data_IF_260926818807
#
_entry.id   IF_260926818807
#
_cell.length_a   1.000
_cell.length_b   1.000
_cell.length_c   1.000
_cell.angle_alpha   90.00
_cell.angle_beta   90.00
_cell.angle_gamma   90.00
#
_symmetry.space_group_name_H-M   'P 1'
#
loop_
_entity.id
_entity.type
_entity.pdbx_description
1 polymer ?
#
# COMPACT_ATOMS: atom_id res chain seq x y z
N UNK A 1 -6.49 -34.33 18.71
CA UNK A 1 -6.85 -34.23 17.40
C UNK A 1 -7.81 -33.56 16.78
N UNK A 2 -8.81 -32.77 17.69
CA UNK A 2 -9.69 -31.19 17.32
C UNK A 2 -8.88 -30.22 17.37
N UNK A 3 -8.07 -30.20 17.77
CA UNK A 3 -7.15 -29.36 18.48
C UNK A 3 -6.82 -27.87 17.52
N UNK A 4 -6.56 -28.64 16.40
CA UNK A 4 -5.78 -27.72 15.08
C UNK A 4 -6.95 -26.92 14.64
N UNK A 5 -8.34 -26.92 14.24
CA UNK A 5 -9.34 -26.25 14.01
C UNK A 5 -9.62 -25.30 15.05
N UNK A 6 -9.26 -25.62 16.30
CA UNK A 6 -9.47 -24.44 17.47
C UNK A 6 -8.35 -23.65 17.40
N UNK A 7 -7.08 -24.32 16.83
CA UNK A 7 -5.95 -23.32 17.39
C UNK A 7 -5.92 -22.36 16.38
N UNK A 8 -6.50 -22.47 14.66
CA UNK A 8 -6.61 -21.65 13.76
C UNK A 8 -7.66 -20.67 14.23
N UNK A 9 -8.71 -21.11 14.55
CA UNK A 9 -9.46 -19.77 15.46
C UNK A 9 -8.89 -18.56 16.33
N UNK A 10 -8.70 -19.22 17.15
CA UNK A 10 -7.27 -18.81 18.22
C UNK A 10 -6.55 -17.52 17.48
N UNK A 11 -6.08 -18.37 16.44
CA UNK A 11 -5.05 -17.23 15.77
C UNK A 11 -5.44 -16.52 14.93
N UNK A 12 -6.22 -16.62 14.64
CA UNK A 12 -7.19 -15.47 13.36
C UNK A 12 -8.42 -14.53 14.57
N UNK A 13 -8.47 -15.11 15.41
CA UNK A 13 -9.29 -14.10 16.46
C UNK A 13 -7.98 -13.16 17.08
N UNK A 14 -6.11 -13.73 17.56
CA UNK A 14 -5.55 -12.92 17.98
C UNK A 14 -4.65 -12.05 16.94
N UNK A 15 -4.86 -12.48 16.15
CA UNK A 15 -4.38 -11.94 14.33
C UNK A 15 -5.32 -10.53 14.33
N UNK A 16 -6.61 -10.97 14.69
CA UNK A 16 -7.56 -9.62 14.06
C UNK A 16 -7.53 -8.51 15.04
N UNK A 17 -7.34 -9.26 16.49
CA UNK A 17 -6.57 -8.21 17.70
C UNK A 17 -5.60 -7.43 17.26
N UNK A 18 -4.70 -7.87 16.81
CA UNK A 18 -3.19 -7.42 16.69
C UNK A 18 -3.50 -6.41 15.22
N UNK A 19 -3.95 -6.70 14.19
CA UNK A 19 -4.14 -5.79 13.37
C UNK A 19 -5.06 -4.70 13.87
N UNK A 20 -6.10 -4.73 14.05
CA UNK A 20 -6.60 -3.33 14.89
C UNK A 20 -5.70 -2.64 15.93
N UNK A 21 -5.28 -2.99 16.71
CA UNK A 21 -3.75 -2.35 17.41
C UNK A 21 -2.84 -1.69 16.69
N UNK A 22 -2.76 -2.18 15.28
CA UNK A 22 -1.72 -1.64 14.54
C UNK A 22 -2.21 -0.73 13.65
N UNK A 23 -3.67 -0.78 13.14
CA UNK A 23 -4.43 0.15 12.33
C UNK A 23 -4.82 1.37 13.08
N UNK A 24 -4.91 1.36 14.76
CA UNK A 24 -5.13 2.25 15.68
C UNK A 24 -3.55 3.05 15.28
N UNK A 25 -2.35 2.00 16.09
CA UNK A 25 -1.00 2.77 15.86
C UNK A 25 -1.02 3.24 14.70
N UNK A 26 -1.18 2.68 13.80
CA UNK A 26 -0.68 4.25 12.32
C UNK A 26 -2.00 5.14 12.22
N UNK A 27 -3.27 4.84 12.70
CA UNK A 27 -4.12 6.58 13.02
C UNK A 27 -3.50 7.07 13.88
N UNK A 28 -2.94 7.22 14.97
CA UNK A 28 -2.06 7.84 16.04
C UNK A 28 -0.65 8.50 15.35
N UNK A 29 -0.01 7.56 15.02
CA UNK A 29 1.01 8.33 14.39
C UNK A 29 1.55 9.15 12.85
N UNK A 30 0.07 9.00 12.22
CA UNK A 30 -0.03 9.69 10.63
C UNK A 30 -1.16 10.49 10.95
N UNK A 31 -2.09 10.86 11.97
CA UNK A 31 -3.12 12.11 11.98
C UNK A 31 -1.87 13.39 12.42
N UNK A 32 -2.43 14.02 12.12
CA UNK A 32 -2.28 15.84 11.76
C UNK A 32 -2.75 16.12 13.40
N UNK A 33 -1.93 16.84 14.66
CA UNK A 33 -2.23 17.20 15.25
C UNK A 33 -3.29 18.10 16.00
N UNK A 34 -3.84 18.44 15.30
CA UNK A 34 -4.87 19.66 14.85
C UNK A 34 -6.23 18.75 15.17
N UNK A 35 -5.93 17.31 14.35
CA UNK A 35 -7.40 16.24 14.43
C UNK A 35 -7.19 15.48 15.76
N UNK A 36 -5.69 15.63 16.94
CA UNK A 36 -5.87 14.50 17.53
C UNK A 36 -7.06 14.65 18.52
N UNK A 37 -7.91 15.23 18.99
CA UNK A 37 -8.90 15.34 19.97
C UNK A 37 -10.58 15.45 18.79
N UNK A 38 -10.39 15.77 17.96
CA UNK A 38 -11.59 16.43 17.19
C UNK A 38 -12.15 14.75 16.44
N UNK A 39 -13.03 15.07 15.48
CA UNK A 39 -13.48 13.84 13.94
C UNK A 39 -13.30 12.19 14.31
N UNK A 40 -13.88 11.86 15.82
CA UNK A 40 -13.94 10.38 15.78
C UNK A 40 -14.28 9.67 14.96
N UNK A 41 -15.82 10.05 14.26
CA UNK A 41 -16.43 8.87 12.84
C UNK A 41 -15.67 8.96 11.88
N UNK A 42 -14.33 9.86 11.00
CA UNK A 42 -13.78 9.84 10.63
C UNK A 42 -12.41 8.83 11.00
N UNK A 43 -11.97 8.90 12.10
CA UNK A 43 -11.13 8.31 12.54
C UNK A 43 -11.27 6.75 12.91
N UNK A 44 -12.39 6.33 13.07
CA UNK A 44 -13.10 5.29 13.31
C UNK A 44 -13.36 4.13 11.71
N UNK A 45 -13.96 5.12 10.88
CA UNK A 45 -13.56 4.82 9.57
C UNK A 45 -12.09 4.66 9.25
N UNK A 46 -11.20 5.28 9.32
CA UNK A 46 -9.76 5.05 9.14
C UNK A 46 -9.33 3.82 9.53
N UNK A 47 -9.40 3.29 10.63
CA UNK A 47 -9.48 2.18 11.26
C UNK A 47 -9.85 0.66 11.02
N UNK A 48 -10.73 1.05 10.67
CA UNK A 48 -11.67 -0.20 10.02
C UNK A 48 -11.13 -0.31 8.76
N UNK A 49 -11.39 0.71 7.46
CA UNK A 49 -10.88 0.26 6.38
C UNK A 49 -9.36 -0.12 6.67
N UNK A 50 -8.32 -0.01 7.13
CA UNK A 50 -6.74 -0.21 7.51
C UNK A 50 -7.04 -1.47 7.86
N UNK A 51 -7.95 -2.30 8.79
CA UNK A 51 -8.51 -3.05 9.33
C UNK A 51 -8.91 -4.35 8.28
N UNK A 52 -9.68 -3.85 7.36
CA UNK A 52 -10.07 -5.09 6.83
C UNK A 52 -9.25 -5.21 5.34
N UNK A 53 -8.41 -4.03 5.00
CA UNK A 53 -7.52 -4.07 4.21
C UNK A 53 -6.12 -5.19 4.80
N UNK A 54 -5.62 -5.15 5.87
CA UNK A 54 -4.54 -5.73 6.38
C UNK A 54 -5.41 -6.95 6.68
N UNK A 55 -6.69 -7.55 7.57
CA UNK A 55 -6.92 -8.56 7.06
C UNK A 55 -7.56 -9.61 6.28
N UNK A 56 -7.44 -8.83 4.78
CA UNK A 56 -8.03 -9.43 3.33
C UNK A 56 -7.33 -10.25 3.07
N UNK A 57 -5.86 -9.58 3.31
CA UNK A 57 -4.74 -9.98 2.89
C UNK A 57 -4.36 -11.47 3.73
N UNK A 58 -4.03 -11.42 4.54
CA UNK A 58 -3.97 -12.14 5.88
C UNK A 58 -5.31 -13.91 5.70
N UNK A 59 -6.25 -13.71 4.84
CA UNK A 59 -7.32 -14.30 5.04
C UNK A 59 -6.97 -15.76 3.50
N UNK A 60 -5.48 -15.12 2.83
CA UNK A 60 -5.12 -15.81 1.54
C UNK A 60 -4.16 -16.83 2.34
N UNK A 61 -3.35 -16.71 3.65
CA UNK A 61 -2.58 -17.74 3.97
C UNK A 61 -3.24 -18.15 5.06
N UNK A 62 -4.85 -18.13 5.68
CA UNK A 62 -5.37 -18.34 6.51
C UNK A 62 -6.46 -19.42 6.15
N UNK A 63 -7.06 -19.47 4.63
CA UNK A 63 -7.50 -19.98 3.68
C UNK A 63 -6.61 -21.31 3.44
N UNK A 64 -5.66 -20.93 3.11
CA UNK A 64 -4.81 -21.89 3.18
C UNK A 64 -4.55 -23.25 4.18
N UNK A 65 -4.31 -22.61 5.34
CA UNK A 65 -4.17 -23.29 6.62
C UNK A 65 -5.47 -24.00 6.99
N UNK A 66 -6.47 -23.23 6.57
CA UNK A 66 -7.90 -23.84 6.70
C UNK A 66 -8.01 -25.33 5.78
N UNK A 67 -7.50 -25.13 4.77
CA UNK A 67 -7.65 -26.46 3.50
C UNK A 67 -6.95 -27.60 4.52
N UNK A 68 -5.72 -27.04 4.70
CA UNK A 68 -4.70 -28.18 5.14
C UNK A 68 -5.20 -28.42 6.31
N UNK A 69 -5.82 -27.60 7.28
CA UNK A 69 -6.50 -28.35 8.43
C UNK A 69 -7.58 -29.60 8.44
N UNK A 70 -8.14 -29.43 7.38
CA UNK A 70 -9.66 -30.22 6.66
C UNK A 70 -8.81 -31.59 5.61
N UNK A 71 -7.64 -31.52 5.00
CA UNK A 71 -7.35 -32.50 4.25
C UNK A 71 -6.64 -33.67 5.20
N UNK A 72 -6.38 -33.02 6.57
CA UNK A 72 -5.74 -34.14 7.45
C UNK A 72 -6.66 -34.95 8.36
N UNK A 73 -8.44 -34.28 8.07
CA UNK A 73 -9.54 -34.90 8.88
C UNK A 73 -10.05 -36.01 8.46
N UNK A 74 -9.16 -37.16 9.18
CA UNK A 74 -10.36 -38.50 8.63
C UNK A 74 -11.88 -39.04 8.47
N UNK A 75 -12.47 -37.81 9.47
CA UNK A 75 -14.03 -37.98 9.05
C UNK A 75 -14.78 -36.91 8.81
N UNK A 76 -15.93 -37.15 8.21
CA UNK A 76 -16.13 -35.82 7.10
C UNK A 76 -16.86 -34.82 7.92
N UNK A 77 -17.14 -35.52 9.15
CA UNK A 77 -17.59 -34.24 10.44
C UNK A 77 -16.65 -33.28 11.48
N UNK A 78 -15.47 -33.76 10.65
CA UNK A 78 -13.75 -32.86 11.40
C UNK A 78 -14.13 -31.71 10.62
N UNK A 79 -14.77 -31.08 9.76
CA UNK A 79 -14.63 -30.06 8.95
C UNK A 79 -15.45 -29.12 8.92
N UNK A 80 -16.43 -29.47 9.93
CA UNK A 80 -17.55 -28.76 10.39
C UNK A 80 -17.13 -27.81 11.73
N UNK A 81 -16.06 -27.77 11.81
CA UNK A 81 -15.45 -26.65 12.53
C UNK A 81 -14.48 -25.17 12.32
N UNK A 82 -14.08 -26.07 10.64
CA UNK A 82 -13.69 -25.06 9.90
C UNK A 82 -14.16 -23.70 9.98
N UNK A 83 -12.96 -22.60 9.13
CA UNK A 83 -13.60 -21.06 8.96
C UNK A 83 -14.29 -21.57 7.69
N UNK A 84 -15.27 -20.62 7.64
CA UNK A 84 -16.58 -20.74 6.29
C UNK A 84 -15.59 -19.81 5.27
N UNK A 85 -14.58 -20.74 4.18
CA UNK A 85 -13.70 -19.29 3.68
C UNK A 85 -14.55 -18.60 2.60
N UNK A 86 -15.65 -19.02 2.18
CA UNK A 86 -16.20 -18.57 1.06
C UNK A 86 -16.95 -17.44 1.05
N UNK A 87 -17.97 -17.67 2.65
CA UNK A 87 -18.66 -16.79 3.16
C UNK A 87 -17.54 -15.47 3.58
N UNK A 88 -16.88 -15.48 4.49
CA UNK A 88 -15.74 -14.74 4.99
C UNK A 88 -15.28 -13.85 3.66
N UNK A 89 -14.70 -14.46 2.46
CA UNK A 89 -14.65 -13.95 1.21
C UNK A 89 -15.34 -12.80 0.34
N UNK A 90 -16.44 -13.40 0.83
CA UNK A 90 -17.78 -12.87 0.49
C UNK A 90 -18.14 -11.24 1.38
N UNK A 91 -18.01 -11.80 2.38
CA UNK A 91 -18.32 -10.33 3.68
C UNK A 91 -17.45 -9.49 3.37
N UNK A 92 -15.98 -9.95 3.32
CA UNK A 92 -15.11 -8.94 3.45
C UNK A 92 -14.94 -8.13 1.80
N UNK A 93 -15.48 -8.82 0.56
CA UNK A 93 -15.75 -8.14 -0.55
C UNK A 93 -16.88 -6.98 -0.52
N UNK A 94 -18.27 -7.84 0.08
CA UNK A 94 -18.98 -6.80 0.70
C UNK A 94 -18.79 -5.48 1.30
N UNK A 95 -17.55 -6.06 2.33
CA UNK A 95 -17.35 -4.90 3.39
C UNK A 95 -16.68 -3.97 2.45
N UNK A 96 -15.63 -4.26 1.84
CA UNK A 96 -14.59 -3.99 1.02
C UNK A 96 -15.66 -2.65 0.19
N UNK A 97 -16.44 -3.37 -0.59
CA UNK A 97 -17.09 -2.12 -1.53
C UNK A 97 -18.19 -1.39 -0.75
N UNK A 98 -18.83 -1.44 0.05
CA UNK A 98 -19.06 -0.76 1.21
C UNK A 98 -18.23 0.57 1.74
N UNK A 99 -17.48 0.12 2.13
CA UNK A 99 -16.19 1.00 2.55
C UNK A 99 -15.82 1.67 1.47
N UNK A 100 -15.36 1.39 0.68
CA UNK A 100 -15.02 1.89 -0.45
C UNK A 100 -16.03 3.49 -0.89
N UNK A 101 -17.04 2.73 -1.55
CA UNK A 101 -17.67 3.30 -2.42
C UNK A 101 -18.89 4.13 -1.10
N UNK A 102 -18.99 3.90 -0.90
CA UNK A 102 -20.38 4.55 0.57
C UNK A 102 -19.52 5.13 1.50
N UNK A 103 -19.16 4.45 2.40
CA UNK A 103 -18.57 4.95 4.05
C UNK A 103 -17.12 5.52 3.64
N UNK A 104 -16.52 5.57 3.41
CA UNK A 104 -15.58 6.86 3.17
C UNK A 104 -15.85 7.96 1.98
N UNK A 105 -16.30 8.12 1.26
CA UNK A 105 -16.96 9.21 0.60
C UNK A 105 -17.74 9.97 1.45
N UNK A 106 -18.85 9.34 2.47
CA UNK A 106 -19.48 9.63 3.44
C UNK A 106 -19.21 10.13 4.57
N UNK A 107 -18.04 9.51 4.80
CA UNK A 107 -16.77 10.57 6.04
C UNK A 107 -15.91 11.25 5.45
N UNK A 108 -15.47 11.73 4.09
CA UNK A 108 -15.09 12.58 3.61
C UNK A 108 -16.22 13.65 3.76
N UNK A 109 -17.09 13.85 2.89
CA UNK A 109 -18.16 14.80 2.53
C UNK A 109 -18.54 15.12 3.88
N UNK A 110 -18.62 14.70 4.84
CA UNK A 110 -19.26 15.10 6.10
C UNK A 110 -18.41 15.64 6.93
N UNK A 111 -16.89 15.56 7.31
CA UNK A 111 -15.56 16.10 7.60
C UNK A 111 -15.47 17.82 6.98
N UNK A 112 -15.53 17.31 5.47
CA UNK A 112 -15.40 18.82 5.05
C UNK A 112 -16.46 19.37 5.14
N UNK A 113 -17.74 19.17 5.46
CA UNK A 113 -18.63 19.89 6.01
C UNK A 113 -18.35 21.07 6.74
N UNK A 114 -19.04 22.10 6.48
CA UNK A 114 -19.26 23.42 7.16
C UNK A 114 -19.18 23.29 8.52
N UNK A 115 -18.36 23.77 9.40
CA UNK A 115 -18.63 23.32 11.09
C UNK A 115 -19.48 23.99 11.47
N UNK A 116 -20.17 25.27 11.27
CA UNK A 116 -21.06 26.24 11.04
C UNK A 116 -22.23 25.94 11.14
N UNK A 117 -22.52 24.56 9.89
CA UNK A 117 -23.99 23.91 10.23
C UNK A 117 -24.43 23.01 11.40
N UNK A 118 -25.53 23.06 11.30
CA UNK A 118 -26.18 22.31 12.00
C UNK A 118 -26.01 20.60 12.13
N UNK A 119 -25.80 20.02 12.41
CA UNK A 119 -24.79 18.18 12.38
C UNK A 119 -26.27 17.51 11.30
N UNK A 120 -27.91 18.17 11.41
CA UNK A 120 -28.49 17.63 10.39
C UNK A 120 -28.24 18.38 9.42
N UNK A 121 -28.00 19.43 8.68
CA UNK A 121 -27.98 19.81 7.47
C UNK A 121 -26.72 19.28 6.90
N UNK A 122 -25.16 19.07 7.71
CA UNK A 122 -24.38 18.45 7.39
C UNK A 122 -24.57 16.65 7.12
N UNK A 123 -25.17 16.52 7.58
CA UNK A 123 -25.81 14.93 7.70
C UNK A 123 -26.25 14.68 6.34
N UNK A 124 -27.42 15.97 5.83
CA UNK A 124 -27.97 15.89 4.80
C UNK A 124 -27.46 16.07 3.23
N UNK A 125 -26.45 17.19 3.93
CA UNK A 125 -25.65 17.72 2.63
C UNK A 125 -24.57 15.94 2.19
N UNK A 126 -23.99 15.26 3.45
CA UNK A 126 -23.11 14.59 3.05
C UNK A 126 -24.38 13.16 2.47
N UNK A 127 -25.15 13.17 3.27
CA UNK A 127 -25.95 11.69 2.33
C UNK A 127 -26.64 12.13 0.50
N UNK A 128 -26.34 13.12 0.67
CA UNK A 128 -26.71 13.47 -1.00
C UNK A 128 -25.47 13.69 -1.94
N UNK A 129 -23.94 14.34 -1.74
CA UNK A 129 -23.36 13.77 -2.49
C UNK A 129 -22.90 12.43 -2.37
N UNK A 130 -22.99 11.59 -0.92
CA UNK A 130 -22.82 10.20 -1.46
C UNK A 130 -23.63 9.92 -2.56
N UNK A 131 -25.15 9.88 -2.52
CA UNK A 131 -26.07 8.99 -3.36
C UNK A 131 -25.98 9.95 -4.68
N UNK A 132 -25.47 10.76 -5.24
CA UNK A 132 -24.99 11.26 -6.52
C UNK A 132 -23.79 10.30 -6.64
N UNK A 133 -22.68 10.67 -5.77
CA UNK A 133 -21.43 9.56 -6.30
C UNK A 133 -21.80 7.74 -6.07
N UNK A 134 -22.76 7.67 -5.66
CA UNK A 134 -22.84 6.18 -5.33
C UNK A 134 -23.58 5.71 -7.03
N UNK A 135 -24.77 6.60 -7.14
CA UNK A 135 -24.95 6.60 -8.97
C UNK A 135 -24.00 6.44 -10.01
N UNK A 136 -23.42 7.76 -10.20
CA UNK A 136 -22.42 7.51 -10.83
C UNK A 136 -21.37 6.59 -10.73
N UNK A 137 -21.09 6.25 -9.94
CA UNK A 137 -20.02 4.92 -9.58
C UNK A 137 -20.87 3.58 -9.95
N UNK A 138 -22.45 3.33 -9.54
CA UNK A 138 -23.32 2.61 -9.80
C UNK A 138 -23.27 2.06 -11.38
N UNK A 139 -23.77 3.74 -11.78
CA UNK A 139 -23.64 3.54 -13.93
C UNK A 139 -23.04 2.92 -14.68
N UNK A 140 -21.32 3.56 -14.10
CA UNK A 140 -20.15 3.04 -14.40
C UNK A 140 -19.85 1.67 -14.41
N UNK A 141 -19.85 0.97 -13.46
CA UNK A 141 -19.99 -0.11 -12.62
C UNK A 141 -20.86 -1.40 -13.33
N UNK A 142 -22.92 -0.66 -13.89
CA UNK A 142 -23.23 -1.38 -14.67
C UNK A 142 -23.25 -1.39 -16.45
N UNK A 143 -22.76 -0.38 -16.37
CA UNK A 143 -22.22 -0.19 -17.93
C UNK A 143 -20.78 -1.50 -18.21
N UNK A 144 -20.03 -1.09 -17.24
CA UNK A 144 -18.74 -2.35 -17.01
C UNK A 144 -19.26 -3.84 -17.04
N UNK A 145 -20.55 -4.06 -16.20
CA UNK A 145 -21.13 -5.30 -16.32
C UNK A 145 -21.53 -5.49 -17.40
N UNK A 146 -22.89 -4.82 -18.10
CA UNK A 146 -23.22 -5.39 -19.08
C UNK A 146 -22.38 -4.83 -20.27
N UNK A 147 -21.28 -4.22 -20.46
CA UNK A 147 -20.33 -4.72 -21.77
C UNK A 147 -19.06 -6.05 -21.14
N UNK A 148 -19.01 -6.31 -20.29
CA UNK A 148 -17.48 -7.25 -19.76
C UNK A 148 -17.74 -8.04 -18.98
N UNK A 149 -19.06 -8.36 -18.44
CA UNK A 149 -19.55 -9.23 -17.68
C UNK A 149 -19.49 -10.47 -17.67
N UNK A 150 -19.67 -11.13 -18.94
CA UNK A 150 -20.21 -12.40 -19.84
C UNK A 150 -18.89 -13.45 -19.63
N UNK A 151 -18.91 -14.52 -19.21
CA UNK A 151 -18.05 -15.48 -19.51
C UNK A 151 -18.21 -16.54 -20.70
N UNK A 152 -17.15 -16.44 -21.68
CA UNK A 152 -16.67 -17.31 -22.72
C UNK A 152 -15.74 -18.46 -21.84
N UNK A 153 -16.02 -19.50 -22.26
CA UNK A 153 -15.27 -20.95 -21.82
C UNK A 153 -15.13 -21.59 -23.02
N UNK A 154 -13.33 -21.25 -23.69
CA UNK A 154 -13.10 -22.63 -24.73
C UNK A 154 -12.39 -22.99 -24.25
N UNK A 155 -12.75 -24.82 -24.77
CA UNK A 155 -11.72 -26.09 -24.43
C UNK A 155 -10.50 -26.48 -25.47
N UNK A 156 -8.83 -26.35 -24.92
CA UNK A 156 -8.23 -26.30 -25.37
C UNK A 156 -7.66 -27.68 -25.29
N UNK A 157 -6.79 -28.78 -25.74
CA UNK A 157 -6.36 -29.69 -25.14
C UNK A 157 -4.25 -29.51 -25.61
N UNK A 158 -3.43 -29.69 -24.53
CA UNK A 158 -2.19 -29.38 -24.56
C UNK A 158 -1.19 -30.40 -24.75
N UNK A 159 -0.21 -30.25 -25.21
CA UNK A 159 0.68 -31.36 -25.92
C UNK A 159 2.16 -30.67 -25.86
N UNK A 160 3.03 -30.86 -24.93
CA UNK A 160 4.46 -30.42 -24.42
C UNK A 160 5.72 -30.97 -24.82
N UNK A 161 6.50 -30.49 -25.42
CA UNK A 161 8.06 -31.08 -25.48
C UNK A 161 9.46 -30.03 -24.99
N UNK A 162 10.10 -30.48 -24.51
CA UNK A 162 11.48 -30.28 -23.95
C UNK A 162 12.53 -29.59 -24.38
N UNK A 163 13.21 -28.71 -24.45
CA UNK A 163 14.80 -28.38 -24.59
C UNK A 163 15.29 -27.97 -23.67
N UNK A 164 16.82 -28.14 -24.06
CA UNK A 164 17.86 -28.13 -23.06
C UNK A 164 18.29 -26.92 -22.82
N UNK A 165 19.29 -26.07 -21.83
CA UNK A 165 20.30 -25.22 -22.01
C UNK A 165 21.50 -25.55 -21.38
N UNK A 166 22.74 -24.46 -22.02
CA UNK A 166 24.12 -24.60 -21.59
C UNK A 166 24.51 -24.03 -20.75
N UNK A 167 25.37 -24.41 -20.63
CA UNK A 167 26.29 -23.07 -18.88
C UNK A 167 27.63 -22.10 -19.33
N UNK A 168 27.81 -21.17 -18.48
CA UNK A 168 29.43 -20.83 -17.79
C UNK A 168 29.49 -19.44 -18.73
N UNK A 169 30.48 -18.53 -19.00
CA UNK A 169 31.41 -18.29 -17.76
C UNK A 169 31.59 -16.63 -17.32
N UNK A 170 32.56 -16.38 -16.39
CA UNK A 170 32.76 -15.10 -15.53
C UNK A 170 33.18 -13.66 -16.00
N UNK A 171 32.34 -12.48 -14.72
CA UNK A 171 33.59 -11.64 -13.58
C UNK A 171 33.84 -10.55 -14.53
N UNK A 172 33.71 -9.46 -14.40
CA UNK A 172 34.69 -8.03 -13.66
C UNK A 172 34.86 -7.34 -12.75
N UNK A 173 36.07 -7.41 -11.83
CA UNK A 173 35.99 -5.94 -10.31
C UNK A 173 36.80 -4.81 -10.76
N UNK A 174 36.39 -3.75 -10.49
CA UNK A 174 37.28 -3.06 -10.05
C UNK A 174 36.37 -1.82 -8.82
N UNK A 175 37.03 -1.64 -8.21
CA UNK A 175 36.61 -0.34 -7.08
C UNK A 175 36.71 1.07 -7.14
N UNK A 176 35.94 1.41 -5.94
CA UNK A 176 36.58 3.05 -5.66
C UNK A 176 35.75 3.91 -4.48
N UNK A 177 36.30 3.86 -2.97
CA UNK A 177 35.34 4.75 -1.98
C UNK A 177 35.27 6.25 -2.50
N UNK A 178 34.15 6.57 -1.73
CA UNK A 178 33.41 7.87 -1.72
C UNK A 178 33.04 8.07 0.10
N UNK A 179 34.00 8.60 0.46
CA UNK A 179 33.68 9.14 1.80
C UNK A 179 33.64 10.78 1.62
N UNK A 180 32.62 11.72 2.24
CA UNK A 180 32.60 13.42 1.97
C UNK A 180 32.10 13.49 3.08
N UNK A 181 33.20 13.85 4.10
CA UNK A 181 32.74 14.93 5.36
C UNK A 181 32.34 16.41 5.55
N UNK A 182 31.44 16.56 6.32
CA UNK A 182 31.17 17.73 7.33
C UNK A 182 29.89 18.33 7.35
N UNK A 183 28.83 18.71 7.84
CA UNK A 183 27.73 19.44 7.81
C UNK A 183 27.88 20.99 8.78
N UNK A 184 28.76 22.14 8.26
CA UNK A 184 28.85 23.12 9.71
C UNK A 184 28.37 24.06 8.78
N UNK A 185 28.37 24.20 7.07
CA UNK A 185 27.88 25.30 5.86
C UNK A 185 25.93 25.03 6.03
N UNK A 186 25.86 23.46 6.27
CA UNK A 186 24.30 23.22 5.21
C UNK A 186 23.42 24.00 6.85
N UNK A 187 23.80 24.05 8.11
CA UNK A 187 22.68 24.33 8.89
C UNK A 187 22.08 26.06 8.49
N UNK A 188 23.48 26.86 8.38
CA UNK A 188 23.73 28.25 8.25
C UNK A 188 23.06 28.24 7.20
N UNK A 189 23.12 27.78 6.22
CA UNK A 189 21.79 28.19 4.80
C UNK A 189 20.90 27.88 5.05
N UNK A 190 20.21 27.12 5.71
CA UNK A 190 18.72 26.39 6.11
C UNK A 190 18.28 27.24 7.23
N UNK A 191 19.10 28.16 7.97
CA UNK A 191 18.79 29.10 8.93
C UNK A 191 18.33 30.65 8.28
N UNK A 192 19.27 30.46 7.03
CA UNK A 192 18.88 31.54 5.81
C UNK A 192 17.77 31.32 5.11
N UNK A 193 17.38 30.79 4.79
CA UNK A 193 16.19 30.02 4.29
C UNK A 193 15.02 30.24 4.67
N UNK A 194 15.45 29.97 6.28
CA UNK A 194 13.73 30.15 6.89
C UNK A 194 13.44 31.41 6.91
N UNK A 195 14.29 33.12 7.30
CA UNK A 195 14.45 33.99 7.15
C UNK A 195 14.00 34.56 6.33
N UNK A 196 14.36 33.90 4.86
CA UNK A 196 14.23 34.15 3.86
C UNK A 196 12.20 34.33 3.70
N UNK A 197 11.95 32.82 3.62
CA UNK A 197 10.72 32.54 3.87
C UNK A 197 9.53 33.17 4.87
N UNK A 198 10.34 33.57 6.30
CA UNK A 198 9.53 33.88 7.43
C UNK A 198 9.33 35.74 6.69
N UNK A 199 10.21 36.43 6.17
CA UNK A 199 9.89 37.78 5.63
C UNK A 199 8.54 37.30 4.16
N UNK A 200 8.64 36.49 3.74
CA UNK A 200 8.04 36.61 2.23
C UNK A 200 6.49 36.25 2.85
N UNK A 201 6.21 35.41 3.91
CA UNK A 201 4.78 35.37 5.06
C UNK A 201 4.25 36.31 5.36
N UNK A 202 5.71 37.15 5.80
CA UNK A 202 5.07 38.43 6.65
C UNK A 202 4.92 39.26 5.41
N UNK A 203 4.53 39.41 3.99
CA UNK A 203 4.33 40.45 3.33
C UNK A 203 3.39 39.57 2.24
N UNK A 204 3.01 38.29 2.58
CA UNK A 204 1.77 37.98 2.08
C UNK A 204 0.81 38.34 2.91
N UNK A 205 1.20 38.28 4.30
CA UNK A 205 -0.35 38.62 5.40
C UNK A 205 -0.66 40.20 5.13
N UNK A 206 0.36 41.15 5.23
CA UNK A 206 0.55 42.29 4.81
C UNK A 206 -0.78 42.31 3.50
N UNK A 207 0.00 42.12 2.48
CA UNK A 207 -1.14 41.88 1.39
C UNK A 207 -2.50 41.10 1.53
N UNK A 208 -2.65 40.52 2.64
CA UNK A 208 -3.91 39.79 3.02
C UNK A 208 -4.74 40.93 3.94
N UNK A 209 -4.03 41.27 4.64
CA UNK A 209 -4.62 42.65 5.54
C UNK A 209 -5.07 43.63 4.53
N UNK A 210 -3.81 43.91 3.63
CA UNK A 210 -4.58 44.65 2.21
C UNK A 210 -5.84 45.02 1.52
N UNK A 211 -6.71 43.48 1.58
CA UNK A 211 -7.59 43.03 1.02
C UNK A 211 -7.36 42.76 -0.82
N UNK A 212 -6.33 42.25 -0.95
CA UNK A 212 -5.63 42.36 -2.60
C UNK A 212 -5.73 40.48 -2.55
N UNK A 213 -6.93 39.59 -1.63
CA UNK A 213 -6.89 38.39 -2.09
C UNK A 213 -7.19 37.78 -3.66
N UNK A 214 -6.18 38.33 -4.47
CA UNK A 214 -6.24 38.21 -6.19
C UNK A 214 -5.35 36.37 -6.21
N UNK A 215 -5.67 35.98 -7.36
CA UNK A 215 -5.19 34.83 -8.44
C UNK A 215 -3.74 34.95 -7.87
N UNK A 216 -3.03 36.22 -8.21
CA UNK A 216 -1.49 36.00 -7.75
C UNK A 216 -1.03 36.04 -6.25
N UNK A 217 -1.89 36.56 -5.27
CA UNK A 217 -1.87 36.16 -4.04
C UNK A 217 -2.06 34.78 -3.37
N UNK A 218 -2.79 34.18 -4.08
CA UNK A 218 -3.18 32.33 -3.98
C UNK A 218 -1.93 31.99 -4.60
N UNK A 219 -1.56 32.02 -5.71
CA UNK A 219 -0.61 31.28 -6.33
C UNK A 219 0.69 31.68 -5.42
N UNK A 220 1.18 32.75 -5.15
CA UNK A 220 2.32 32.68 -4.01
C UNK A 220 2.21 32.24 -2.73
N UNK A 221 0.97 32.76 -2.40
CA UNK A 221 0.69 31.06 -1.15
C UNK A 221 0.80 30.26 -1.04
N UNK A 222 0.06 29.43 -2.05
CA UNK A 222 0.36 27.92 -2.62
C UNK A 222 2.38 27.75 -2.91
N UNK A 223 2.57 28.63 -3.49
CA UNK A 223 4.31 28.43 -3.21
C UNK A 223 4.79 28.39 -2.44
N UNK A 224 4.92 29.35 -1.84
CA UNK A 224 5.27 29.37 -0.36
C UNK A 224 4.97 28.27 0.64
N UNK A 225 3.71 27.51 0.83
CA UNK A 225 3.71 27.09 1.60
C UNK A 225 4.58 25.51 1.17
N UNK A 226 4.47 24.94 -0.55
CA UNK A 226 5.75 23.87 -0.96
C UNK A 226 6.63 24.45 -0.23
N UNK A 227 7.52 25.13 0.19
CA UNK A 227 8.43 25.85 0.23
C UNK A 227 8.62 25.28 1.44
N UNK A 228 7.87 25.99 2.14
CA UNK A 228 8.12 26.26 3.98
C UNK A 228 7.84 24.25 4.12
N UNK A 229 7.07 23.63 3.69
CA UNK A 229 7.11 22.27 3.72
C UNK A 229 8.27 21.43 3.94
N UNK A 230 8.95 22.05 2.58
CA UNK A 230 10.81 21.35 2.28
C UNK A 230 11.72 21.80 3.12
N UNK A 231 10.97 22.73 3.92
CA UNK A 231 12.18 23.72 5.13
C UNK A 231 11.70 22.45 6.13
N UNK A 232 10.29 22.54 6.71
CA UNK A 232 10.01 21.80 7.68
C UNK A 232 10.94 20.33 7.58
N UNK A 233 10.76 19.61 6.09
CA UNK A 233 11.38 18.25 6.16
C UNK A 233 13.19 18.35 6.16
N UNK A 234 13.72 19.61 5.69
CA UNK A 234 15.23 19.67 5.62
C UNK A 234 15.56 19.68 7.27
N UNK A 235 14.83 20.80 8.54
CA UNK A 235 15.06 21.03 9.52
C UNK A 235 14.67 19.28 10.32
N UNK A 236 13.69 19.18 10.27
CA UNK A 236 13.15 17.64 10.86
C UNK A 236 14.67 16.85 10.58
N UNK A 237 15.26 16.46 9.21
CA UNK A 237 16.20 15.85 8.89
C UNK A 237 17.94 16.63 9.55
N UNK A 238 17.65 17.96 9.63
CA UNK A 238 19.22 18.08 10.63
C UNK A 238 18.88 17.55 11.99
N UNK A 239 17.92 18.14 13.00
CA UNK A 239 17.57 17.80 14.55
C UNK A 239 17.42 15.65 14.47
N UNK A 240 17.56 15.25 13.33
CA UNK A 240 17.60 13.95 13.72
C UNK A 240 19.33 13.81 13.40
N UNK A 241 19.64 14.24 12.47
CA UNK A 241 21.35 14.19 12.81
C UNK A 241 22.22 14.76 13.99
N UNK A 242 21.53 15.79 14.48
CA UNK A 242 21.84 16.26 16.04
C UNK A 242 20.63 17.03 16.95
N UNK A 243 20.82 15.78 17.50
CA UNK A 243 19.59 15.95 18.75
C UNK A 243 20.06 17.21 19.77
N UNK A 244 19.42 17.77 19.76
CA UNK A 244 19.80 19.05 21.17
C UNK A 244 19.25 18.32 22.60
N UNK A 245 19.99 18.30 23.80
CA UNK A 245 18.98 18.53 24.86
C UNK A 245 19.78 17.52 25.73
N UNK A 246 19.33 17.05 27.26
CA UNK A 246 20.10 16.45 27.76
C UNK A 246 20.33 15.00 27.70
N UNK A 247 19.58 14.13 26.66
CA UNK A 247 19.41 12.70 26.19
C UNK A 247 19.61 12.94 24.85
N UNK A 248 20.73 13.44 24.61
CA UNK A 248 21.39 13.69 23.35
C UNK A 248 22.08 12.32 23.02
N UNK A 249 22.78 12.02 23.39
CA UNK A 249 23.66 10.63 23.17
C UNK A 249 22.47 9.31 23.14
N UNK A 250 21.38 9.43 23.87
CA UNK A 250 20.69 8.04 23.93
C UNK A 250 19.86 8.16 22.44
N UNK A 251 19.46 9.53 22.00
CA UNK A 251 18.53 9.75 20.92
C UNK A 251 19.24 9.50 20.07
N UNK A 252 20.84 9.84 19.55
CA UNK A 252 21.22 9.51 18.63
C UNK A 252 21.87 8.04 18.50
N UNK A 253 22.25 7.18 19.84
CA UNK A 253 22.35 5.89 19.92
C UNK A 253 20.95 5.26 19.30
N UNK A 254 19.85 5.29 19.57
CA UNK A 254 18.19 5.24 19.23
C UNK A 254 18.11 5.65 17.58
N UNK A 255 18.94 6.43 17.01
CA UNK A 255 18.37 7.14 15.62
C UNK A 255 19.25 6.43 14.91
N UNK A 256 20.77 6.13 14.79
CA UNK A 256 21.74 4.94 14.32
C UNK A 256 21.38 3.80 14.41
N UNK A 257 20.36 3.12 15.23
CA UNK A 257 20.02 1.76 15.40
C UNK A 257 18.98 1.86 14.25
N UNK A 258 18.27 2.85 14.61
CA UNK A 258 16.84 3.30 13.30
C UNK A 258 17.37 2.95 11.55
N UNK A 259 18.79 3.39 11.84
CA UNK A 259 19.42 3.73 10.10
C UNK A 259 19.88 2.32 9.97
N UNK A 260 20.25 1.89 10.92
CA UNK A 260 21.25 0.32 10.58
C UNK A 260 19.43 -0.96 10.25
N UNK A 261 18.91 -0.20 11.39
CA UNK A 261 17.56 -1.26 10.85
C UNK A 261 16.89 -1.10 10.15
N UNK A 262 16.79 0.41 9.08
CA UNK A 262 16.57 0.96 7.53
C UNK A 262 17.29 -0.24 6.87
N UNK A 263 18.73 -0.17 7.13
CA UNK A 263 19.38 -0.47 5.82
C UNK A 263 19.14 -2.40 5.72
N UNK A 264 18.96 -2.91 6.75
CA UNK A 264 18.44 -4.09 7.38
C UNK A 264 17.35 -4.42 6.59
N UNK A 265 16.38 -4.20 7.16
CA UNK A 265 15.15 -3.94 6.06
C UNK A 265 15.15 -3.94 5.03
N UNK A 266 16.00 -2.92 4.48
CA UNK A 266 15.79 -2.55 2.79
C UNK A 266 16.75 -3.84 2.34
N UNK A 267 17.65 -4.47 2.77
CA UNK A 267 18.21 -5.88 2.09
C UNK A 267 17.63 -6.80 2.55
N UNK A 268 16.74 -6.75 3.31
CA UNK A 268 15.67 -8.08 3.62
C UNK A 268 14.81 -8.04 2.17
N UNK A 269 14.41 -6.96 1.88
CA UNK A 269 13.00 -6.64 1.18
C UNK A 269 13.66 -6.32 -0.08
N UNK A 270 14.82 -6.17 -0.14
CA UNK A 270 15.51 -6.47 -1.75
C UNK A 270 15.63 -7.52 -1.91
N UNK A 271 15.79 -8.87 -0.77
CA UNK A 271 16.03 -10.06 -1.44
C UNK A 271 14.53 -10.21 -1.37
N UNK A 272 13.86 -10.23 -0.72
CA UNK A 272 12.38 -10.93 -0.93
C UNK A 272 11.72 -10.03 -2.86
N UNK A 273 11.75 -8.98 -2.85
CA UNK A 273 11.62 -8.73 -4.04
C UNK A 273 12.61 -9.41 -5.49
N UNK A 274 13.59 -9.87 -5.37
CA UNK A 274 14.58 -10.13 -6.26
C UNK A 274 13.43 -11.62 -6.56
N UNK A 275 13.46 -12.10 -5.53
CA UNK A 275 12.43 -13.89 -5.40
C UNK A 275 11.16 -13.58 -5.92
N UNK A 276 10.28 -12.56 -5.44
CA UNK A 276 9.18 -12.28 -6.45
C UNK A 276 9.04 -11.79 -8.07
N UNK A 277 10.10 -11.56 -7.95
CA UNK A 277 10.42 -10.74 -9.67
C UNK A 277 10.34 -12.53 -10.03
N UNK A 278 11.83 -12.62 -9.58
CA UNK A 278 11.85 -14.23 -10.37
C UNK A 278 10.87 -15.26 -9.93
N UNK A 279 9.71 -15.55 -9.23
CA UNK A 279 8.75 -15.74 -9.30
C UNK A 279 7.83 -15.79 -10.55
N UNK A 280 7.56 -14.68 -10.38
CA UNK A 280 6.43 -13.99 -11.72
C UNK A 280 7.45 -14.33 -13.07
N UNK A 281 8.63 -14.42 -13.53
CA UNK A 281 9.16 -14.44 -14.58
C UNK A 281 9.13 -16.19 -14.90
N UNK A 282 9.75 -16.90 -14.08
CA UNK A 282 9.24 -18.29 -13.85
C UNK A 282 8.24 -18.58 -14.15
N UNK A 283 7.83 -18.90 -13.56
CA UNK A 283 5.85 -19.67 -13.30
C UNK A 283 5.03 -18.81 -13.65
N UNK A 284 5.20 -17.38 -14.01
CA UNK A 284 3.80 -16.17 -14.68
C UNK A 284 4.10 -15.99 -16.36
N UNK A 285 5.06 -15.77 -16.24
CA UNK A 285 5.67 -15.26 -18.09
C UNK A 285 5.61 -16.27 -18.47
N UNK A 286 6.04 -17.44 -18.30
CA UNK A 286 6.42 -18.93 -19.13
C UNK A 286 5.72 -19.48 -19.27
N UNK A 287 4.85 -20.11 -20.69
CA UNK A 287 4.02 -21.07 -20.51
C UNK A 287 4.68 -22.53 -21.65
N UNK A 288 4.31 -23.57 -20.93
CA UNK A 288 4.25 -24.21 -19.23
C UNK A 288 5.06 -23.24 -18.62
N UNK A 289 5.36 -23.08 -17.79
CA UNK A 289 5.90 -22.81 -16.40
C UNK A 289 7.06 -23.58 -15.99
N UNK A 290 8.61 -22.77 -15.96
CA UNK A 290 10.03 -23.67 -16.05
C UNK A 290 9.96 -24.25 -14.90
N UNK A 291 9.76 -23.62 -14.09
CA UNK A 291 9.43 -24.51 -12.42
C UNK A 291 8.15 -23.67 -11.71
N UNK A 292 7.46 -23.85 -10.76
CA UNK A 292 6.89 -23.38 -9.58
C UNK A 292 7.65 -22.96 -8.64
N UNK A 293 8.69 -23.20 -8.34
CA UNK A 293 9.71 -21.93 -7.30
C UNK A 293 9.55 -21.54 -6.22
N UNK A 294 9.17 -20.72 -5.90
CA UNK A 294 8.83 -20.63 -4.59
C UNK A 294 7.14 -20.95 -3.75
N UNK A 295 6.26 -21.69 -4.74
CA UNK A 295 5.20 -22.62 -4.54
C UNK A 295 6.04 -24.15 -3.61
N UNK A 296 6.89 -24.26 -4.69
CA UNK A 296 7.62 -25.77 -4.35
C UNK A 296 8.50 -25.48 -2.98
N UNK A 297 9.12 -24.13 -2.58
CA UNK A 297 9.39 -23.99 -1.53
C UNK A 297 8.63 -24.03 -0.42
N UNK A 298 7.52 -23.49 -1.11
CA UNK A 298 6.14 -23.34 0.68
C UNK A 298 5.98 -24.96 0.53
N UNK A 299 5.63 -25.71 -0.27
CA UNK A 299 5.48 -27.09 -0.06
C UNK A 299 6.32 -27.97 0.92
N UNK A 300 7.60 -27.62 0.87
CA UNK A 300 8.64 -28.33 1.34
C UNK A 300 8.94 -27.63 2.79
N UNK A 301 8.16 -26.50 3.33
CA UNK A 301 8.66 -25.87 4.35
C UNK A 301 7.23 -26.63 4.91
N UNK A 302 6.22 -26.73 4.36
CA UNK A 302 5.45 -27.62 5.05
C UNK A 302 5.24 -29.36 5.74
N UNK A 303 6.46 -29.28 4.82
CA UNK A 303 6.81 -30.99 4.86
C UNK A 303 7.69 -31.11 6.07
N UNK A 304 8.38 -30.05 6.64
CA UNK A 304 9.40 -29.72 8.20
C UNK A 304 8.49 -29.33 9.42
N UNK A 305 7.57 -28.21 9.00
CA UNK A 305 6.45 -27.90 9.71
C UNK A 305 4.76 -27.82 9.58
N UNK A 306 3.92 -28.15 9.34
CA UNK A 306 2.83 -27.81 8.87
C UNK A 306 2.41 -26.42 8.85
N UNK A 307 2.46 -25.44 9.44
CA UNK A 307 1.99 -24.47 9.00
C UNK A 307 3.58 -23.07 8.80
N UNK A 308 5.06 -23.78 8.67
CA UNK A 308 5.76 -22.83 7.96
C UNK A 308 5.57 -22.18 7.16
N UNK A 309 5.80 -23.51 5.70
CA UNK A 309 4.96 -23.20 4.61
C UNK A 309 3.93 -21.79 4.61
N UNK A 310 2.46 -22.28 4.88
CA UNK A 310 1.89 -21.40 5.28
C UNK A 310 2.50 -19.44 5.81
N UNK A 311 2.88 -19.20 7.17
CA UNK A 311 3.60 -18.28 7.49
C UNK A 311 4.86 -17.55 6.36
N UNK A 312 5.71 -18.49 5.64
CA UNK A 312 6.40 -18.34 4.59
C UNK A 312 5.33 -17.47 3.41
N UNK A 313 3.87 -17.75 3.32
CA UNK A 313 3.06 -17.53 2.12
C UNK A 313 2.61 -16.48 2.67
N UNK A 314 2.06 -16.30 4.21
CA UNK A 314 2.15 -15.32 4.35
C UNK A 314 3.06 -13.60 4.56
N UNK A 315 4.23 -14.18 4.87
CA UNK A 315 4.86 -13.16 4.87
C UNK A 315 5.37 -12.50 3.61
N UNK A 316 5.13 -13.75 2.41
CA UNK A 316 5.09 -13.24 1.09
C UNK A 316 4.26 -11.78 0.35
N UNK A 317 3.41 -12.50 0.83
CA UNK A 317 2.02 -11.81 0.79
C UNK A 317 1.70 -10.68 1.27
N UNK A 318 2.09 -10.49 2.55
CA UNK A 318 1.97 -9.48 3.20
C UNK A 318 3.28 -8.39 2.55
N UNK A 319 4.94 -8.91 2.65
CA UNK A 319 5.68 -7.61 1.57
C UNK A 319 5.14 -7.51 0.41
N UNK A 320 4.05 -7.75 -0.69
CA UNK A 320 3.79 -6.55 -1.74
C UNK A 320 2.84 -6.03 -1.09
N UNK A 321 1.75 -5.72 -0.08
CA UNK A 321 0.77 -5.12 0.59
C UNK A 321 1.21 -3.93 0.92
N UNK A 322 2.66 -3.98 1.82
CA UNK A 322 3.31 -2.97 2.53
C UNK A 322 4.25 -2.44 1.29
N UNK A 323 4.71 -3.05 0.61
CA UNK A 323 5.16 -2.45 -0.83
C UNK A 323 4.49 -1.47 -1.34
N UNK A 324 2.95 -1.98 -1.61
CA UNK A 324 1.78 -1.25 -2.48
C UNK A 324 1.30 0.30 -1.85
N UNK A 325 1.27 0.08 -0.26
CA UNK A 325 1.46 0.82 1.18
C UNK A 325 2.09 2.32 0.80
N UNK A 326 3.58 1.50 1.15
CA UNK A 326 4.62 2.28 0.73
C UNK A 326 4.76 3.19 -0.47
N UNK A 327 4.34 2.51 -1.86
CA UNK A 327 4.38 3.45 -2.74
C UNK A 327 3.55 4.38 -2.88
N UNK A 328 2.10 4.11 -2.42
CA UNK A 328 1.00 5.05 -2.10
C UNK A 328 1.20 5.86 -1.32
N UNK A 329 1.96 6.26 -0.23
CA UNK A 329 2.48 7.10 0.97
C UNK A 329 3.24 8.10 0.18
N UNK A 330 3.83 7.57 -0.98
CA UNK A 330 5.22 8.32 -1.76
C UNK A 330 4.09 9.03 -2.84
N UNK A 331 3.10 8.89 -3.11
CA UNK A 331 2.64 9.39 -4.73
C UNK A 331 1.69 10.57 -4.31
N UNK A 332 2.43 11.78 -4.54
CA UNK A 332 1.63 13.04 -4.33
C UNK A 332 1.34 13.28 -6.34
N UNK A 333 0.29 12.65 -6.21
CA UNK A 333 -0.01 12.85 -7.92
C UNK A 333 -1.42 13.81 -7.91
N UNK A 334 -1.04 14.96 -8.81
CA UNK A 334 -2.50 15.85 -9.33
C UNK A 334 -2.76 14.66 -10.57
N UNK A 335 -4.16 13.80 -10.32
CA UNK A 335 -4.67 13.90 -11.52
C UNK A 335 -5.77 15.22 -12.16
N UNK A 336 -6.30 14.37 -13.06
CA UNK A 336 -7.30 15.81 -13.87
C UNK A 336 -8.12 16.12 -12.56
N UNK A 337 -8.92 15.55 -11.86
CA UNK A 337 -10.20 15.79 -10.90
C UNK A 337 -9.23 15.58 -9.92
N UNK A 338 -8.56 14.90 -9.63
CA UNK A 338 -7.84 14.38 -8.10
C UNK A 338 -6.87 14.69 -7.53
N UNK A 339 -6.63 15.14 -6.60
CA UNK A 339 -5.26 15.63 -6.36
C UNK A 339 -4.73 14.36 -5.04
N UNK A 340 -4.21 13.53 -5.12
CA UNK A 340 -3.45 12.72 -4.34
C UNK A 340 -2.34 13.66 -3.24
N UNK A 341 -3.03 13.41 -2.11
CA UNK A 341 -2.18 13.84 -1.26
C UNK A 341 -1.06 12.45 -0.32
N UNK A 342 0.19 12.59 -0.30
CA UNK A 342 1.30 11.62 0.21
C UNK A 342 0.79 11.72 1.76
N UNK A 343 1.24 10.55 2.40
CA UNK A 343 0.92 9.95 3.45
C UNK A 343 2.35 11.10 4.16
N UNK A 344 1.71 11.34 5.33
CA UNK A 344 3.03 11.79 6.32
C UNK A 344 2.87 11.67 8.08
N UNK A 345 3.88 11.24 8.42
CA UNK A 345 4.13 10.59 9.59
C UNK A 345 4.33 11.71 10.65
N UNK A 346 2.69 11.91 11.76
CA UNK A 346 2.38 13.32 12.19
C UNK A 346 1.78 14.62 11.47
N UNK A 347 1.36 13.98 10.31
CA UNK A 347 1.28 15.05 9.53
C UNK A 347 0.06 15.00 8.45
N UNK A 348 -0.30 13.75 8.40
CA UNK A 348 -1.71 13.76 7.33
C UNK A 348 -2.80 14.14 8.04
N UNK A 349 -4.02 15.13 7.44
CA UNK A 349 -4.94 15.61 7.47
C UNK A 349 -6.01 14.44 7.11
N UNK A 350 -7.07 14.47 7.95
CA UNK A 350 -7.90 13.47 8.00
C UNK A 350 -8.53 13.19 6.95
N UNK A 351 -8.88 14.24 5.56
CA UNK A 351 -9.89 13.71 4.72
C UNK A 351 -8.46 13.22 3.99
N UNK A 352 -7.24 13.92 3.53
CA UNK A 352 -6.63 12.89 3.30
C UNK A 352 -5.58 11.72 3.56
N UNK A 353 -5.93 11.37 4.35
CA UNK A 353 -5.97 9.81 5.40
C UNK A 353 -7.03 8.81 4.73
N UNK A 354 -8.50 9.49 4.58
CA UNK A 354 -9.25 9.05 4.54
C UNK A 354 -9.16 8.47 2.94
N UNK A 355 -8.59 9.24 2.27
CA UNK A 355 -8.54 9.04 0.82
C UNK A 355 -7.64 8.28 0.56
N UNK A 356 -6.49 8.22 1.06
CA UNK A 356 -5.61 6.41 0.69
C UNK A 356 -6.00 5.86 1.67
N UNK A 357 -6.86 5.69 2.25
CA UNK A 357 -7.22 4.03 3.33
C UNK A 357 -8.30 3.87 1.92
N UNK A 358 -8.89 4.46 1.16
CA UNK A 358 -9.69 4.44 0.04
C UNK A 358 -9.05 3.51 -0.89
N UNK A 359 -7.80 4.10 -1.12
CA UNK A 359 -7.14 3.66 -2.28
C UNK A 359 -6.04 2.24 -1.96
N UNK A 360 -6.03 1.88 -0.72
CA UNK A 360 -5.32 0.66 0.15
C UNK A 360 -6.47 -0.58 0.35
N UNK A 361 -7.72 -0.02 0.22
CA UNK A 361 -8.54 -0.97 -0.04
C UNK A 361 -8.85 -1.59 -1.43
N UNK A 362 -9.10 -0.61 -2.20
CA UNK A 362 -8.74 -1.24 -3.73
C UNK A 362 -7.61 -1.35 -4.30
N UNK A 363 -6.30 -1.21 -3.66
CA UNK A 363 -5.23 -1.53 -4.00
C UNK A 363 -5.14 -3.55 -3.43
N UNK A 364 -5.62 -3.81 -1.93
CA UNK A 364 -5.35 -4.60 -1.34
C UNK A 364 -6.32 -6.29 -1.99
N UNK A 365 -7.31 -5.55 -2.96
CA UNK A 365 -8.24 -6.94 -4.05
C UNK A 365 -7.18 -7.27 -4.77
N UNK A 366 -6.78 -6.20 -5.70
CA UNK A 366 -5.32 -6.09 -6.39
C UNK A 366 -4.25 -7.56 -6.33
N UNK A 367 -3.40 -6.74 -5.27
CA UNK A 367 -2.45 -7.68 -4.41
C UNK A 367 -3.46 -9.36 -4.53
N UNK A 368 -4.40 -9.34 -3.41
CA UNK A 368 -5.23 -10.55 -3.47
C UNK A 368 -5.06 -11.41 -4.67
N UNK A 369 -5.56 -10.81 -6.05
CA UNK A 369 -5.70 -11.23 -6.84
C UNK A 369 -4.56 -11.68 -7.46
N UNK A 370 -3.60 -10.81 -7.20
CA UNK A 370 -1.72 -11.29 -8.30
C UNK A 370 -1.77 -12.27 -7.62
N UNK A 371 -1.54 -12.23 -5.83
CA UNK A 371 -1.23 -13.42 -4.89
C UNK A 371 -1.87 -15.05 -5.28
N UNK A 372 -3.27 -14.31 -5.44
CA UNK A 372 -3.54 -15.92 -5.58
C UNK A 372 -3.65 -16.73 -7.10
N UNK A 373 -2.94 -16.35 -8.00
CA UNK A 373 -2.73 -16.65 -8.97
C UNK A 373 -1.13 -16.80 -9.52
N UNK A 374 -0.23 -16.21 -8.81
CA UNK A 374 1.09 -16.24 -8.47
C UNK A 374 1.67 -17.62 -7.58
N UNK A 375 0.79 -18.30 -6.76
CA UNK A 375 0.95 -19.01 -5.76
C UNK A 375 -0.55 -20.21 -6.26
N UNK A 376 -1.02 -20.06 -7.10
CA UNK A 376 -2.04 -20.75 -7.62
C UNK A 376 -1.65 -22.35 -7.07
N UNK A 377 -0.35 -23.23 -7.43
CA UNK A 377 0.07 -24.21 -7.62
C UNK A 377 -0.04 -24.57 -5.69
N UNK A 378 0.20 -23.51 -4.82
CA UNK A 378 0.22 -23.88 -3.18
C UNK A 378 -1.02 -23.76 -2.60
N UNK A 379 -1.42 -22.48 -3.06
CA UNK A 379 -2.75 -22.26 -2.86
C UNK A 379 -4.18 -23.02 -3.64
N UNK A 380 -3.95 -24.44 -4.29
CA UNK A 380 -4.62 -24.81 -4.83
C UNK A 380 -6.05 -25.35 -3.91
N UNK A 381 -7.06 -25.89 -4.39
CA UNK A 381 -8.42 -26.06 -3.40
C UNK A 381 -8.68 -25.08 -2.59
N UNK A 382 -8.28 -23.71 -2.48
CA UNK A 382 -8.73 -22.92 -1.39
C UNK A 382 -10.57 -21.88 -2.52
N UNK A 383 -10.87 -21.45 -1.13
CA UNK A 383 -11.50 -20.43 -1.80
C UNK A 383 -11.60 -19.30 -2.74
N UNK A 384 -10.27 -18.81 -2.24
CA UNK A 384 -9.22 -17.80 -3.13
C UNK A 384 -9.16 -18.03 -4.06
N UNK A 385 -8.71 -19.44 -4.79
CA UNK A 385 -8.37 -19.80 -5.99
C UNK A 385 -9.48 -20.03 -6.92
N UNK A 386 -10.40 -20.69 -6.48
CA UNK A 386 -12.12 -20.85 -7.00
C UNK A 386 -12.42 -19.51 -7.66
N UNK A 387 -12.48 -18.52 -6.60
CA UNK A 387 -12.76 -16.93 -7.31
C UNK A 387 -12.02 -16.52 -8.20
N UNK A 388 -10.69 -16.39 -7.71
CA UNK A 388 -10.10 -15.89 -8.70
C UNK A 388 -9.31 -16.39 -9.76
N UNK A 389 -8.96 -17.56 -9.75
CA UNK A 389 -8.62 -18.41 -10.79
C UNK A 389 -9.15 -18.61 -12.09
N UNK A 390 -9.98 -19.39 -11.21
CA UNK A 390 -10.98 -19.83 -12.72
C UNK A 390 -12.31 -18.72 -13.65
N UNK A 391 -12.67 -17.54 -12.55
CA UNK A 391 -13.95 -16.96 -12.72
C UNK A 391 -13.27 -16.12 -14.06
N UNK A 392 -12.74 -14.95 -13.32
CA UNK A 392 -11.37 -14.40 -13.99
C UNK A 392 -10.74 -13.75 -15.70
N UNK A 393 -10.65 -15.29 -15.12
CA UNK A 393 -9.47 -15.78 -17.04
C UNK A 393 -10.79 -16.01 -17.76
N UNK A 394 -12.45 -16.38 -17.25
CA UNK A 394 -12.93 -16.58 -18.50
C UNK A 394 -13.82 -15.24 -18.63
N UNK A 395 -13.77 -13.93 -18.02
CA UNK A 395 -14.31 -13.21 -18.76
C UNK A 395 -14.15 -12.27 -20.10
N UNK A 396 -15.63 -11.84 -20.27
CA UNK A 396 -15.58 -11.39 -21.90
C UNK A 396 -14.74 -9.90 -22.20
N UNK A 397 -13.80 -10.02 -23.08
CA UNK A 397 -12.57 -8.95 -23.51
C UNK A 397 -11.46 -8.55 -22.22
N UNK A 398 -11.49 -8.82 -20.61
CA UNK A 398 -10.67 -8.65 -19.87
C UNK A 398 -9.80 -9.96 -20.14
N UNK A 399 -10.58 -10.92 -20.54
CA UNK A 399 -9.98 -12.48 -20.64
C UNK A 399 -8.33 -12.54 -21.70
N UNK A 400 -8.38 -11.36 -22.07
CA UNK A 400 -7.22 -10.87 -23.09
C UNK A 400 -6.19 -10.22 -22.54
N UNK A 401 -6.74 -9.62 -21.41
CA UNK A 401 -5.48 -8.69 -20.67
C UNK A 401 -4.65 -10.12 -19.35
N UNK A 402 -5.59 -11.54 -19.17
CA UNK A 402 -5.21 -12.33 -18.46
C UNK A 402 -4.07 -13.19 -18.72
N UNK A 403 -4.71 -13.27 -20.36
CA UNK A 403 -3.91 -14.57 -21.23
C UNK A 403 -2.95 -14.28 -21.89
N UNK A 404 -3.00 -12.91 -21.96
CA UNK A 404 -1.80 -12.29 -22.46
C UNK A 404 -0.85 -12.17 -21.55
N UNK A 405 -0.77 -12.48 -20.34
CA UNK A 405 0.13 -11.82 -18.72
C UNK A 405 0.15 -10.59 -19.10
N UNK A 406 -0.46 -9.36 -19.27
CA UNK A 406 -0.14 -8.08 -19.71
C UNK A 406 -0.13 -7.34 -18.77
N UNK A 407 -0.81 -7.46 -17.16
CA UNK A 407 -0.77 -7.16 -16.41
C UNK A 407 0.45 -7.50 -15.82
N UNK A 408 1.38 -8.55 -15.73
CA UNK A 408 2.68 -9.49 -14.93
C UNK A 408 3.73 -8.83 -15.89
N UNK A 409 3.56 -8.39 -17.39
CA UNK A 409 4.93 -7.58 -17.78
C UNK A 409 4.69 -6.53 -17.81
N UNK A 410 3.35 -5.83 -17.30
CA UNK A 410 3.40 -4.47 -16.75
C UNK A 410 3.92 -4.27 -15.37
N UNK A 411 4.05 -5.43 -14.19
CA UNK A 411 4.36 -5.00 -12.99
C UNK A 411 5.66 -5.15 -13.70
N UNK A 412 6.78 -5.89 -14.23
CA UNK A 412 8.25 -6.19 -14.24
C UNK A 412 8.68 -5.27 -14.84
N UNK A 413 8.15 -4.94 -15.93
CA UNK A 413 8.48 -3.29 -16.63
C UNK A 413 8.50 -2.25 -15.67
N UNK A 414 7.54 -2.10 -15.32
CA UNK A 414 7.57 -0.91 -14.11
C UNK A 414 8.52 -1.29 -13.33
N UNK A 415 8.63 -1.76 -12.70
CA UNK A 415 10.19 -2.62 -11.51
C UNK A 415 11.17 -2.45 -12.19
N UNK A 416 11.50 -2.87 -13.27
CA UNK A 416 12.56 -2.70 -13.95
C UNK A 416 12.94 -0.96 -14.54
N UNK A 417 12.11 -0.51 -14.93
CA UNK A 417 11.93 0.72 -15.04
C UNK A 417 12.57 1.99 -13.56
N UNK A 418 11.60 1.86 -12.88
CA UNK A 418 11.59 2.18 -11.30
C UNK A 418 13.20 1.89 -10.92
N UNK A 419 13.13 0.53 -10.97
CA UNK A 419 14.84 0.13 -10.85
C UNK A 419 16.51 0.94 -11.11
N UNK A 420 15.97 0.80 -12.82
CA UNK A 420 16.65 2.02 -13.23
C UNK A 420 17.02 3.26 -13.09
N UNK A 421 15.34 3.99 -12.85
CA UNK A 421 15.71 5.12 -12.22
C UNK A 421 16.22 5.56 -11.21
N UNK A 422 15.82 4.75 -10.62
CA UNK A 422 16.50 4.96 -8.76
C UNK A 422 18.06 4.70 -8.81
N UNK A 423 18.54 3.80 -9.45
CA UNK A 423 20.04 3.60 -9.71
C UNK A 423 21.04 4.66 -10.22
N UNK A 424 20.25 5.01 -11.39
CA UNK A 424 20.44 6.35 -12.06
C UNK A 424 20.76 7.83 -11.60
N UNK A 425 19.40 8.64 -10.80
CA UNK A 425 18.91 9.55 -10.49
C UNK A 425 18.48 9.17 -9.41
N UNK A 426 18.26 8.53 -8.35
CA UNK A 426 18.53 8.34 -7.00
C UNK A 426 19.74 8.69 -5.74
N UNK A 427 20.73 8.77 -6.75
CA UNK A 427 21.94 9.56 -6.28
C UNK A 427 22.08 11.36 -5.98
N UNK A 428 21.14 11.70 -7.32
CA UNK A 428 21.00 12.89 -7.20
C UNK A 428 19.85 13.84 -5.91
N UNK A 429 20.55 13.98 -4.70
CA UNK A 429 19.93 14.80 -4.05
C UNK A 429 19.34 16.00 -4.52
N UNK A 430 18.08 16.56 -4.28
CA UNK A 430 17.45 17.58 -5.02
C UNK A 430 18.34 18.60 -4.26
N UNK A 431 19.05 19.38 -4.80
CA UNK A 431 19.81 20.66 -4.17
C UNK A 431 19.05 21.77 -4.11
N UNK A 432 18.80 22.14 -2.74
CA UNK A 432 17.74 23.17 -2.66
C UNK A 432 17.98 24.28 -3.64
N UNK A 433 17.24 24.59 -5.01
CA UNK A 433 17.46 25.33 -6.31
C UNK A 433 17.13 26.83 -5.82
N UNK A 434 17.88 27.18 -5.29
CA UNK A 434 17.90 29.17 -5.24
C UNK A 434 16.93 29.42 -4.85
N UNK A 435 17.42 31.11 -4.22
CA UNK A 435 16.58 32.29 -3.52
C UNK A 435 15.62 31.87 -4.04
N UNK A 436 14.51 31.94 -2.82
CA UNK A 436 12.99 31.42 -2.87
C UNK A 436 12.63 33.47 -3.49
N UNK A 437 11.94 33.54 -4.67
CA UNK A 437 11.68 34.97 -5.26
C UNK A 437 9.94 34.94 -5.36
N UNK A 438 9.21 35.96 -4.56
CA UNK A 438 7.63 35.71 -5.53
C UNK A 438 7.91 36.29 -6.21
N UNK A 439 6.77 35.77 -7.27
CA UNK A 439 6.10 35.92 -8.57
C UNK A 439 5.91 37.88 -8.31
N UNK A 440 6.63 38.74 -9.31
CA UNK A 440 5.89 40.06 -9.14
C UNK A 440 4.95 40.25 -10.02
#
# INVERSE_FOLDING_TARGET
>A
MGDFNVALVIVAAVVSVLVLLVSVYLLINYQHPDDANQAYFPKLVVVLGITVALLSILMLPADVANRQACRRAIYSGACSLTLPMKTLWLAVYIADAVLVFLVIPFAMFYYEGDQDKSVGKRLTSALLWVAVSAVVCGLILGILYGLVGKVDFTVRHLSSAVETFPNSFTSFSTGQPCISTSPKQEATELGKKARELKKAAEALHQEERSGKKGRKWRKNVKALGKELVLLEDDMKALEEMYPQGEQAEATWALTVLGYIGKLLFGAVGLIISIAWVAHIVIYLLIDPPLSSFLNEIFVKLDGVWGLLGTAAFAFFCFYLLIAVIAGEMMLGLKLVFITIHPMKWGGTLMNSFLFNVGLILLCSISVIQFCATAFAYYAQATAAQEIFGHTLQSLRGIKYLYKYNVFQYGFVALAILTLFYYAIFGWRKRKPTGRFQLSN
#
